data_IF_381922321962
#
_entry.id   IF_381922321962
#
_cell.length_a   1.000
_cell.length_b   1.000
_cell.length_c   1.000
_cell.angle_alpha   90.00
_cell.angle_beta   90.00
_cell.angle_gamma   90.00
#
_symmetry.space_group_name_H-M   'P 1'
#
loop_
_entity.id
_entity.type
_entity.pdbx_description
1 polymer ?
#
# COMPACT_ATOMS: atom_id res chain seq x y z
N UNK A 1 -28.70 19.10 -24.21
CA UNK A 1 -28.31 20.15 -24.21
C UNK A 1 -27.04 21.15 -23.13
N UNK A 2 -28.01 20.75 -21.90
CA UNK A 2 -26.70 21.34 -20.76
C UNK A 2 -25.35 20.53 -21.00
N UNK A 3 -25.25 19.35 -20.89
CA UNK A 3 -24.28 18.97 -20.21
C UNK A 3 -23.00 19.38 -22.12
N UNK A 4 -23.34 19.36 -23.09
CA UNK A 4 -22.85 20.00 -23.74
C UNK A 4 -22.12 21.53 -24.44
N UNK A 5 -23.12 22.67 -23.41
CA UNK A 5 -22.85 23.82 -23.14
C UNK A 5 -21.79 23.95 -22.08
N UNK A 6 -21.74 22.97 -20.85
CA UNK A 6 -21.28 23.33 -19.75
C UNK A 6 -19.79 22.70 -20.42
N UNK A 7 -19.31 21.65 -21.29
CA UNK A 7 -18.26 21.41 -21.31
C UNK A 7 -17.67 22.20 -22.67
N UNK A 8 -18.50 22.90 -23.43
CA UNK A 8 -17.93 24.15 -24.40
C UNK A 8 -17.43 25.07 -23.28
N UNK A 9 -17.96 25.80 -22.36
CA UNK A 9 -17.73 26.62 -21.47
C UNK A 9 -16.17 26.60 -20.78
N UNK A 10 -16.32 25.11 -20.54
CA UNK A 10 -15.23 24.38 -19.70
C UNK A 10 -14.05 24.43 -21.00
N UNK A 11 -14.20 24.35 -22.15
CA UNK A 11 -13.13 24.54 -22.97
C UNK A 11 -12.64 26.07 -23.48
N UNK A 12 -13.16 26.39 -23.17
CA UNK A 12 -12.86 28.05 -23.56
C UNK A 12 -12.13 29.13 -21.87
N UNK A 13 -12.49 28.24 -21.27
CA UNK A 13 -11.42 29.04 -19.63
C UNK A 13 -9.98 28.33 -19.71
N UNK A 14 -8.96 29.58 -19.16
CA UNK A 14 -7.64 29.47 -18.84
C UNK A 14 -7.44 28.06 -18.04
N UNK A 15 -6.11 27.49 -18.39
CA UNK A 15 -5.97 26.57 -17.29
C UNK A 15 -5.70 27.01 -16.10
N UNK A 16 -5.55 28.16 -16.21
CA UNK A 16 -5.40 28.38 -14.59
C UNK A 16 -7.37 29.04 -14.07
N UNK A 17 -7.94 29.69 -14.75
CA UNK A 17 -9.62 29.57 -14.59
C UNK A 17 -9.99 28.39 -14.38
N UNK A 18 -9.62 27.35 -15.20
CA UNK A 18 -9.86 25.94 -14.46
C UNK A 18 -9.49 25.23 -13.34
N UNK A 19 -8.12 25.86 -12.99
CA UNK A 19 -7.46 25.26 -11.75
C UNK A 19 -8.59 25.79 -10.39
N UNK A 20 -8.88 27.14 -10.47
CA UNK A 20 -9.29 28.13 -9.37
C UNK A 20 -10.82 27.56 -8.91
N UNK A 21 -11.88 27.52 -10.66
CA UNK A 21 -13.04 26.56 -10.51
C UNK A 21 -12.60 24.92 -9.32
N UNK A 22 -11.66 24.46 -10.02
CA UNK A 22 -11.87 23.14 -9.03
C UNK A 22 -11.16 23.74 -7.86
N UNK A 23 -10.49 24.32 -7.75
CA UNK A 23 -10.34 25.16 -5.76
C UNK A 23 -11.31 25.45 -5.27
N UNK A 24 -12.20 25.87 -5.94
CA UNK A 24 -13.30 26.65 -5.23
C UNK A 24 -14.49 24.98 -4.74
N UNK A 25 -14.74 24.31 -6.33
CA UNK A 25 -15.42 22.37 -5.82
C UNK A 25 -14.63 21.73 -4.31
N UNK A 26 -13.60 22.46 -4.39
CA UNK A 26 -13.04 21.45 -3.14
C UNK A 26 -12.92 21.85 -2.21
N UNK A 27 -12.84 23.50 -2.16
CA UNK A 27 -12.71 24.27 -0.78
C UNK A 27 -13.87 25.01 0.35
N UNK A 28 -15.14 25.37 -1.09
CA UNK A 28 -16.17 25.60 -0.84
C UNK A 28 -16.96 24.92 -0.92
N UNK A 29 -17.27 24.27 -2.63
CA UNK A 29 -18.48 22.89 -2.06
C UNK A 29 -18.58 21.63 -1.79
N UNK A 30 -17.16 21.49 -1.43
CA UNK A 30 -17.07 20.18 -0.62
C UNK A 30 -16.72 19.16 -1.43
N UNK A 31 -17.25 19.47 -2.92
CA UNK A 31 -17.32 18.16 -3.85
C UNK A 31 -15.79 17.87 -3.98
N UNK A 32 -15.09 16.87 -3.23
CA UNK A 32 -13.64 16.45 -3.71
C UNK A 32 -13.93 16.01 -5.26
N UNK A 33 -14.75 14.66 -5.52
CA UNK A 33 -14.37 13.71 -7.02
C UNK A 33 -14.56 14.83 -8.05
N UNK A 34 -15.63 15.59 -7.87
CA UNK A 34 -15.70 16.75 -8.96
C UNK A 34 -14.19 17.80 -9.43
N UNK A 35 -13.90 18.26 -7.92
CA UNK A 35 -12.15 18.96 -7.60
C UNK A 35 -11.16 17.63 -8.22
N UNK A 36 -11.28 16.77 -8.36
CA UNK A 36 -10.03 15.57 -8.14
C UNK A 36 -10.24 15.62 -9.80
N UNK A 37 -11.44 15.20 -10.85
CA UNK A 37 -12.08 15.13 -12.09
C UNK A 37 -11.34 16.41 -12.49
N UNK A 38 -11.20 17.57 -12.08
CA UNK A 38 -10.78 18.46 -12.70
C UNK A 38 -9.49 18.72 -12.72
N UNK A 39 -8.21 18.38 -11.46
CA UNK A 39 -7.13 18.40 -11.72
C UNK A 39 -7.08 17.15 -12.50
N UNK A 40 -7.00 16.33 -12.86
CA UNK A 40 -6.92 15.41 -13.32
C UNK A 40 -6.67 15.91 -14.92
N UNK A 41 -7.83 16.49 -15.01
CA UNK A 41 -7.71 17.15 -16.56
C UNK A 41 -6.78 17.83 -17.34
N UNK A 42 -6.35 18.65 -15.79
CA UNK A 42 -5.62 19.76 -16.18
C UNK A 42 -4.05 19.10 -16.33
N UNK A 43 -3.83 18.33 -15.16
CA UNK A 43 -2.77 17.51 -15.40
C UNK A 43 -2.42 16.26 -16.55
N UNK A 44 -3.54 16.10 -17.33
CA UNK A 44 -3.54 15.37 -18.57
C UNK A 44 -3.32 16.73 -20.11
N UNK A 45 -3.90 17.77 -19.62
CA UNK A 45 -3.81 18.89 -20.47
C UNK A 45 -2.31 18.83 -21.19
N UNK A 46 -2.15 18.81 -22.23
CA UNK A 46 -0.47 19.22 -23.26
C UNK A 46 -0.13 20.72 -23.09
N UNK A 47 -1.48 21.51 -23.12
CA UNK A 47 -1.86 22.91 -23.02
C UNK A 47 -1.74 23.73 -21.77
N UNK A 48 -1.66 23.04 -20.53
CA UNK A 48 -1.61 23.19 -19.59
C UNK A 48 -0.24 23.80 -18.87
N UNK A 49 0.08 24.98 -17.97
CA UNK A 49 1.81 25.55 -17.93
C UNK A 49 1.93 24.44 -16.74
N UNK A 50 3.31 24.15 -17.03
CA UNK A 50 4.16 23.78 -15.47
C UNK A 50 3.30 23.73 -14.30
N UNK A 51 3.65 25.51 -14.28
CA UNK A 51 2.88 25.77 -12.66
C UNK A 51 1.93 25.47 -12.21
N UNK A 52 0.97 25.72 -13.19
CA UNK A 52 -0.68 24.81 -13.04
C UNK A 52 -0.77 23.26 -12.69
N UNK A 53 -0.01 22.55 -13.84
CA UNK A 53 0.06 21.03 -13.50
C UNK A 53 1.00 20.50 -12.32
N UNK A 54 1.67 21.89 -11.58
CA UNK A 54 2.31 20.69 -10.57
C UNK A 54 1.48 21.57 -9.33
N UNK A 55 0.55 22.37 -9.40
CA UNK A 55 -0.47 22.90 -8.24
C UNK A 55 -1.58 22.24 -8.49
N UNK A 56 -2.12 21.62 -9.32
CA UNK A 56 -3.06 20.54 -9.72
C UNK A 56 -2.75 19.24 -9.28
N UNK A 57 -1.55 18.94 -9.98
CA UNK A 57 -1.22 17.37 -8.62
C UNK A 57 -0.97 17.78 -7.24
N UNK A 58 -0.67 18.82 -6.62
CA UNK A 58 -0.17 19.14 -5.48
C UNK A 58 -1.93 18.98 -4.38
N UNK A 59 -3.01 19.19 -5.40
CA UNK A 59 -4.96 19.83 -5.09
C UNK A 59 -5.10 18.26 -5.50
N UNK A 60 -4.81 17.73 -6.28
CA UNK A 60 -5.33 15.81 -6.25
C UNK A 60 -4.68 15.32 -5.33
N UNK A 61 -3.46 15.69 -4.70
CA UNK A 61 -2.90 14.47 -3.33
C UNK A 61 -3.46 14.87 -2.57
N UNK A 62 -3.80 16.43 -2.31
CA UNK A 62 -4.38 16.75 -1.24
C UNK A 62 -6.04 16.28 -0.96
N UNK A 63 -6.51 16.17 -1.92
CA UNK A 63 -8.38 15.94 -2.14
C UNK A 63 -7.89 14.41 -1.92
N UNK A 64 -7.48 13.26 -2.39
CA UNK A 64 -6.91 11.82 -2.28
C UNK A 64 -6.88 11.76 -0.63
N UNK A 65 -5.97 12.21 0.34
CA UNK A 65 -6.17 12.14 1.50
C UNK A 65 -6.88 12.71 2.46
N UNK A 66 -7.90 13.90 1.53
CA UNK A 66 -8.76 13.83 2.51
C UNK A 66 -10.14 13.04 2.25
N UNK A 67 -10.04 12.47 1.30
CA UNK A 67 -11.06 11.23 0.89
C UNK A 67 -10.53 9.93 1.33
N UNK A 68 -9.42 9.48 2.06
CA UNK A 68 -9.00 8.54 2.47
C UNK A 68 -8.21 7.50 2.05
N UNK A 69 -7.97 8.27 0.39
CA UNK A 69 -7.57 7.06 -0.57
C UNK A 69 -5.73 7.94 -0.17
N UNK A 70 -5.56 7.71 0.99
CA UNK A 70 -3.63 8.17 1.18
C UNK A 70 -3.19 7.56 0.81
N UNK A 71 -2.51 6.22 0.39
CA UNK A 71 -1.93 5.63 -0.92
C UNK A 71 -2.03 6.21 -1.89
N UNK A 72 -2.78 6.68 -2.58
CA UNK A 72 -3.32 6.77 -3.83
C UNK A 72 -2.48 8.52 -3.81
N UNK A 73 -2.45 9.53 -2.78
CA UNK A 73 -2.14 10.82 -2.74
C UNK A 73 -0.73 10.49 -2.76
N UNK A 74 -0.01 9.69 -2.41
CA UNK A 74 1.51 9.65 -2.82
C UNK A 74 1.53 9.84 -4.44
N UNK A 75 1.40 9.14 -5.42
CA UNK A 75 1.24 9.08 -6.78
C UNK A 75 1.95 10.91 -7.06
N UNK A 76 0.55 11.51 -6.88
CA UNK A 76 1.14 12.91 -7.37
C UNK A 76 2.00 13.76 -6.47
N UNK A 77 2.21 13.68 -5.20
CA UNK A 77 3.31 14.30 -4.65
C UNK A 77 4.74 14.00 -4.97
N UNK A 78 4.88 12.18 -5.79
CA UNK A 78 6.47 11.68 -5.97
C UNK A 78 6.13 12.52 -7.56
N UNK A 79 5.40 12.28 -8.10
CA UNK A 79 5.67 13.44 -9.55
C UNK A 79 5.87 14.68 -9.35
N UNK A 80 5.14 15.19 -8.50
CA UNK A 80 6.01 16.66 -8.27
C UNK A 80 7.77 16.56 -7.54
N UNK A 81 7.99 16.36 -6.88
CA UNK A 81 8.98 16.32 -6.15
C UNK A 81 10.29 15.55 -7.45
N UNK A 82 9.64 14.79 -8.72
CA UNK A 82 10.65 14.02 -9.04
C UNK A 82 10.43 14.83 -10.54
N UNK A 83 9.62 15.42 -11.02
CA UNK A 83 8.99 15.95 -12.44
C UNK A 83 9.19 17.77 -12.77
N UNK A 84 8.68 18.06 -11.24
CA UNK A 84 8.32 19.40 -11.31
C UNK A 84 9.31 20.02 -10.10
N UNK A 85 11.11 19.31 -9.88
CA UNK A 85 11.47 20.32 -8.73
C UNK A 85 11.79 22.03 -8.97
N UNK A 86 11.52 22.34 -9.96
CA UNK A 86 11.74 23.29 -10.16
C UNK A 86 10.44 24.71 -9.87
N UNK A 87 9.40 24.13 -9.81
CA UNK A 87 7.86 24.89 -8.54
C UNK A 87 8.36 24.50 -7.43
N UNK A 88 9.06 25.62 -6.73
CA UNK A 88 9.29 25.74 -5.37
C UNK A 88 8.47 25.29 -4.36
N UNK A 89 7.29 26.07 -4.29
CA UNK A 89 6.08 25.67 -3.56
C UNK A 89 5.58 24.24 -3.43
N UNK A 90 5.15 24.13 -4.12
CA UNK A 90 4.79 22.74 -4.62
C UNK A 90 5.64 21.53 -4.38
N UNK A 91 6.59 21.55 -4.85
CA UNK A 91 7.90 20.45 -4.15
C UNK A 91 8.11 20.65 -3.07
N UNK A 92 8.30 21.57 -2.28
CA UNK A 92 8.58 21.63 -1.08
C UNK A 92 7.40 20.87 -0.26
N UNK A 93 6.28 21.15 -0.24
CA UNK A 93 4.89 20.96 -0.34
C UNK A 93 4.63 19.43 -0.22
N UNK A 94 5.03 19.02 -1.37
CA UNK A 94 4.93 17.52 -1.75
C UNK A 94 6.17 16.51 -1.30
N UNK A 95 7.43 17.05 -0.99
CA UNK A 95 8.63 16.82 -0.08
C UNK A 95 8.09 16.28 1.67
N UNK A 96 7.79 17.49 1.63
CA UNK A 96 7.15 17.21 3.50
C UNK A 96 5.94 16.23 3.73
N UNK A 97 5.03 15.92 2.62
CA UNK A 97 4.39 15.02 2.62
C UNK A 97 4.89 13.92 2.47
N UNK A 98 5.38 13.48 1.59
CA UNK A 98 6.56 12.60 1.50
C UNK A 98 7.32 12.11 2.62
N UNK A 99 8.14 12.99 3.27
CA UNK A 99 8.76 12.93 4.46
C UNK A 99 7.70 12.11 5.54
N UNK A 100 6.50 12.53 5.45
CA UNK A 100 5.32 12.45 6.72
C UNK A 100 5.19 10.75 6.41
N UNK A 101 4.69 10.38 5.08
CA UNK A 101 4.96 8.98 4.69
C UNK A 101 5.62 8.35 4.82
N UNK A 102 7.18 8.46 4.81
CA UNK A 102 8.69 7.68 4.74
C UNK A 102 8.44 7.52 6.57
N UNK A 103 8.12 8.15 7.40
CA UNK A 103 7.74 8.05 9.00
C UNK A 103 6.93 7.11 9.03
N UNK A 104 5.59 7.26 8.23
CA UNK A 104 4.50 6.41 8.52
C UNK A 104 4.74 4.95 7.81
N UNK A 105 5.92 4.93 6.89
CA UNK A 105 5.98 3.41 6.54
C UNK A 105 7.68 3.00 6.72
N UNK A 106 7.88 3.11 7.78
CA UNK A 106 9.40 2.50 9.22
C UNK A 106 9.86 1.19 7.88
N UNK A 107 11.39 0.74 7.86
CA UNK A 107 11.58 -0.22 7.52
C UNK A 107 11.18 -1.33 8.37
N UNK A 108 11.37 -2.89 7.71
CA UNK A 108 10.41 -3.86 8.36
C UNK A 108 10.87 -4.06 9.79
N UNK A 109 9.75 -4.35 10.93
CA UNK A 109 9.68 -3.96 12.07
C UNK A 109 9.07 -5.94 13.20
N UNK A 110 9.48 -5.79 13.75
CA UNK A 110 8.92 -6.77 14.83
C UNK A 110 8.38 -8.33 13.69
N UNK A 111 9.13 -8.52 13.28
CA UNK A 111 9.65 -9.60 12.21
C UNK A 111 9.44 -11.04 12.90
N UNK A 112 10.17 -10.78 13.82
CA UNK A 112 10.25 -11.78 15.23
C UNK A 112 9.05 -12.24 16.13
N UNK A 113 7.86 -11.20 16.23
CA UNK A 113 6.56 -11.47 16.80
C UNK A 113 6.84 -10.78 18.29
N UNK A 114 8.56 -10.75 18.87
CA UNK A 114 9.06 -10.52 20.60
C UNK A 114 8.43 -9.27 20.89
N UNK A 115 7.34 -7.93 19.69
CA UNK A 115 6.57 -7.20 20.70
C UNK A 115 5.01 -7.54 20.29
N UNK A 116 4.41 -7.03 21.60
CA UNK A 116 3.06 -6.80 21.41
C UNK A 116 2.16 -8.03 22.74
N UNK A 117 1.02 -7.95 22.63
CA UNK A 117 -0.04 -8.79 24.00
C UNK A 117 -0.40 -9.85 22.75
N UNK A 118 0.00 -11.25 24.06
CA UNK A 118 -1.21 -12.05 23.55
C UNK A 118 -2.40 -12.03 23.00
N UNK A 119 -3.16 -12.72 21.92
CA UNK A 119 -4.18 -12.43 21.58
C UNK A 119 -4.87 -10.98 20.86
N UNK A 120 -3.64 -10.63 20.73
CA UNK A 120 -4.38 -8.78 19.96
C UNK A 120 -3.11 -8.86 18.88
N UNK A 121 -3.39 -8.16 17.91
CA UNK A 121 -2.55 -7.97 16.53
C UNK A 121 -0.76 -7.45 16.77
N UNK A 122 -0.16 -7.87 16.40
CA UNK A 122 1.07 -8.13 16.17
C UNK A 122 1.22 -6.53 15.97
N UNK A 123 2.21 -5.27 16.88
CA UNK A 123 2.61 -3.87 17.00
C UNK A 123 3.29 -3.79 15.49
N UNK A 124 3.16 -2.93 14.52
CA UNK A 124 4.20 -2.60 13.04
C UNK A 124 3.19 -3.69 12.17
N UNK A 125 2.69 -4.48 12.78
CA UNK A 125 1.65 -4.86 11.26
C UNK A 125 0.21 -4.62 11.07
N UNK A 126 0.01 -4.60 9.93
CA UNK A 126 -1.65 -3.98 9.59
C UNK A 126 -2.35 -4.92 9.38
N UNK A 127 -3.45 -5.04 9.69
CA UNK A 127 -4.91 -5.82 9.06
C UNK A 127 -5.80 -5.08 8.19
N UNK A 128 -6.41 -6.04 7.43
CA UNK A 128 -7.63 -5.18 6.48
C UNK A 128 -8.20 -5.02 7.59
N UNK A 129 -9.28 -4.02 6.98
CA UNK A 129 -10.92 -3.51 7.90
C UNK A 129 -11.28 -4.87 8.12
N UNK A 130 -11.93 -5.13 9.20
CA UNK A 130 -12.06 -6.37 9.97
C UNK A 130 -14.12 -6.34 9.16
N UNK A 131 -14.62 -7.29 8.57
CA UNK A 131 -16.18 -7.79 8.30
C UNK A 131 -17.16 -7.57 9.84
N UNK A 132 -18.02 -7.34 9.89
CA UNK A 132 -18.51 -6.84 11.59
C UNK A 132 -18.64 -7.72 12.02
N UNK A 133 -18.75 -8.99 11.58
CA UNK A 133 -19.03 -10.54 11.75
C UNK A 133 -17.54 -11.30 12.59
N UNK A 134 -16.59 -10.71 12.65
CA UNK A 134 -15.28 -10.75 12.72
C UNK A 134 -14.39 -10.31 13.78
N UNK A 135 -13.91 -10.56 14.87
CA UNK A 135 -13.29 -9.75 16.31
C UNK A 135 -11.85 -9.55 15.65
N UNK A 136 -11.15 -9.88 14.57
CA UNK A 136 -9.26 -10.02 14.57
C UNK A 136 -9.05 -10.98 13.34
N UNK A 137 -8.24 -10.71 12.85
CA UNK A 137 -8.07 -11.04 11.50
C UNK A 137 -6.25 -11.66 11.98
N UNK A 138 -5.92 -11.29 13.11
CA UNK A 138 -4.20 -11.40 13.26
C UNK A 138 -3.91 -11.67 15.01
N UNK A 139 -3.67 -12.23 15.54
CA UNK A 139 -3.12 -12.18 16.98
C UNK A 139 -1.82 -12.54 17.16
N UNK A 140 -1.04 -12.07 18.22
CA UNK A 140 0.93 -12.69 18.87
C UNK A 140 -0.13 -13.43 19.70
N UNK A 141 0.97 -14.74 19.36
CA UNK A 141 0.73 -16.12 20.70
C UNK A 141 2.50 -16.28 20.69
N UNK A 142 2.44 -16.80 21.95
CA UNK A 142 3.83 -16.99 23.03
C UNK A 142 3.78 -18.60 23.36
N UNK A 143 2.89 -19.67 22.73
CA UNK A 143 2.55 -20.91 23.07
C UNK A 143 2.51 -21.49 21.70
N UNK A 144 3.18 -22.21 21.50
CA UNK A 144 2.88 -23.05 19.89
C UNK A 144 3.67 -22.44 19.08
N UNK A 145 4.59 -21.32 19.09
CA UNK A 145 5.89 -21.19 18.12
C UNK A 145 6.85 -21.73 18.42
N UNK A 146 7.44 -21.39 16.85
CA UNK A 146 8.77 -22.50 16.70
C UNK A 146 9.75 -21.73 17.55
N UNK A 147 9.48 -20.32 17.52
CA UNK A 147 10.62 -19.67 18.46
C UNK A 147 10.54 -19.25 19.63
N UNK A 148 11.26 -18.66 20.41
CA UNK A 148 11.21 -18.46 21.94
C UNK A 148 10.65 -16.70 21.79
N UNK A 149 10.84 -16.08 20.68
CA UNK A 149 10.30 -14.91 20.64
C UNK A 149 8.70 -14.69 20.99
N UNK A 150 8.51 -15.34 19.95
CA UNK A 150 6.72 -15.61 19.77
C UNK A 150 6.21 -15.75 18.34
N UNK A 151 5.13 -15.75 17.78
CA UNK A 151 4.48 -15.83 16.80
C UNK A 151 3.22 -15.01 16.43
N UNK A 152 2.76 -15.23 15.69
CA UNK A 152 1.67 -14.70 15.02
C UNK A 152 0.93 -15.65 14.32
N UNK A 153 -0.67 -15.46 14.77
CA UNK A 153 -1.77 -16.46 13.79
C UNK A 153 -2.49 -15.59 13.14
N UNK A 154 -2.72 -15.69 11.71
CA UNK A 154 -3.49 -14.96 10.71
C UNK A 154 -4.61 -16.00 10.96
N UNK A 155 -5.66 -15.71 11.23
CA UNK A 155 -7.44 -15.79 11.09
C UNK A 155 -8.10 -16.17 9.74
N UNK A 156 -8.08 -17.76 9.08
CA UNK A 156 -9.53 -17.64 8.51
C UNK A 156 -10.82 -17.44 9.29
N UNK A 157 -11.46 -16.48 8.58
CA UNK A 157 -12.93 -16.17 8.96
C UNK A 157 -13.94 -16.79 7.96
N UNK A 158 -13.46 -16.79 7.09
CA UNK A 158 -14.63 -17.38 5.87
C UNK A 158 -14.06 -17.98 4.87
N UNK A 159 -14.46 -18.83 4.02
CA UNK A 159 -13.84 -19.22 2.72
C UNK A 159 -14.23 -18.84 1.58
N UNK A 160 -14.73 -17.59 2.03
CA UNK A 160 -14.18 -16.63 0.68
C UNK A 160 -13.68 -15.43 0.55
N UNK A 161 -13.13 -15.08 2.27
CA UNK A 161 -12.39 -13.93 2.73
C UNK A 161 -10.52 -14.37 2.74
N UNK A 162 -9.97 -13.54 2.46
CA UNK A 162 -8.54 -14.05 2.44
C UNK A 162 -7.93 -12.95 3.79
N UNK A 163 -7.93 -13.84 5.36
CA UNK A 163 -7.69 -13.49 6.41
C UNK A 163 -5.61 -12.71 5.97
N UNK A 164 -5.20 -11.73 6.17
CA UNK A 164 -4.49 -11.12 6.16
C UNK A 164 -3.39 -10.78 6.98
N UNK A 165 -2.48 -10.56 7.07
CA UNK A 165 -1.46 -9.86 7.96
C UNK A 165 -0.21 -8.87 7.17
N UNK A 166 0.18 -8.06 7.09
CA UNK A 166 1.33 -7.78 6.49
C UNK A 166 1.61 -5.87 7.16
N UNK A 167 3.04 -5.79 6.42
CA UNK A 167 3.63 -4.92 6.14
C UNK A 167 3.64 -3.95 5.22
N UNK A 168 3.32 -2.45 5.20
CA UNK A 168 3.79 -1.64 4.01
C UNK A 168 5.29 -1.02 4.58
N UNK A 169 6.19 -1.00 3.68
CA UNK A 169 7.55 -0.04 3.42
C UNK A 169 7.58 0.86 2.26
N UNK A 170 8.64 1.67 2.63
CA UNK A 170 8.94 2.43 1.47
C UNK A 170 10.01 1.79 0.75
N UNK A 171 10.03 1.91 -0.46
CA UNK A 171 10.70 1.05 -1.64
C UNK A 171 12.02 2.00 -1.48
N UNK A 172 12.05 3.39 -1.37
CA UNK A 172 13.40 3.58 -1.50
C UNK A 172 14.82 3.09 -1.19
N UNK A 173 14.69 2.76 0.04
CA UNK A 173 15.72 1.93 0.16
C UNK A 173 16.42 0.87 -0.42
N UNK A 174 15.43 0.16 -1.23
CA UNK A 174 15.34 -1.38 -1.84
C UNK A 174 15.49 -1.35 -3.30
N UNK A 175 14.88 0.20 -4.12
CA UNK A 175 15.26 -0.03 -5.73
C UNK A 175 16.44 -0.25 -6.15
N UNK A 176 16.46 -1.17 -7.33
CA UNK A 176 17.45 -1.75 -8.14
C UNK A 176 18.21 -2.89 -6.97
N UNK A 177 17.39 -2.87 -5.88
CA UNK A 177 18.14 -4.65 -5.33
C UNK A 177 17.30 -5.55 -5.52
N UNK A 178 17.86 -6.37 -5.23
CA UNK A 178 17.12 -7.79 -4.65
C UNK A 178 16.84 -7.89 -3.28
N UNK A 179 15.66 -8.35 -3.12
CA UNK A 179 15.10 -8.69 -1.54
C UNK A 179 14.76 -10.09 -1.99
N UNK A 180 15.26 -10.73 -0.15
CA UNK A 180 14.21 -12.18 0.32
C UNK A 180 13.68 -11.34 1.43
N UNK A 181 12.60 -12.18 1.46
CA UNK A 181 11.71 -12.86 2.37
C UNK A 181 11.99 -14.07 2.71
N UNK A 182 11.72 -14.58 4.11
CA UNK A 182 11.13 -15.85 4.19
C UNK A 182 10.51 -15.38 5.67
N UNK A 183 9.90 -16.68 5.80
CA UNK A 183 9.18 -17.33 7.10
C UNK A 183 9.23 -18.54 7.16
N UNK A 184 8.76 -18.99 8.69
CA UNK A 184 8.56 -20.42 9.01
C UNK A 184 6.29 -20.53 8.78
N UNK A 185 5.92 -21.16 8.11
CA UNK A 185 4.61 -21.33 8.94
C UNK A 185 3.93 -22.55 8.80
N UNK A 186 3.44 -22.55 8.69
CA UNK A 186 2.64 -24.16 9.04
C UNK A 186 0.29 -23.56 9.60
N UNK A 187 0.28 -24.37 8.82
CA UNK A 187 -1.54 -24.04 8.55
C UNK A 187 -2.20 -25.26 10.03
N UNK A 188 -3.33 -24.98 10.88
CA UNK A 188 -3.64 -25.62 11.65
C UNK A 188 -5.24 -25.70 10.96
N UNK A 189 -5.67 -26.44 10.57
CA UNK A 189 -7.03 -27.08 9.93
C UNK A 189 -7.34 -27.89 9.95
N UNK A 190 -9.44 -28.07 9.87
CA UNK A 190 -9.58 -29.34 9.85
C UNK A 190 -9.46 -30.12 8.05
N UNK A 191 -10.20 -28.72 7.45
CA UNK A 191 -10.16 -28.66 5.75
C UNK A 191 -8.36 -28.96 5.47
N UNK A 192 -8.43 -29.60 4.13
CA UNK A 192 -7.37 -30.15 3.59
C UNK A 192 -7.27 -28.81 2.28
N UNK A 193 -8.47 -28.33 1.97
CA UNK A 193 -8.53 -27.09 0.82
C UNK A 193 -7.77 -25.81 1.68
N UNK A 194 -7.52 -25.34 3.02
CA UNK A 194 -7.28 -24.40 3.53
C UNK A 194 -5.87 -24.16 3.57
N UNK A 195 -5.04 -23.00 3.56
CA UNK A 195 -3.60 -22.49 3.44
C UNK A 195 -3.39 -21.39 3.62
N UNK A 196 -1.92 -21.59 4.39
CA UNK A 196 -1.31 -20.34 4.00
C UNK A 196 -0.04 -20.48 3.26
N UNK A 197 -0.16 -18.59 2.65
CA UNK A 197 0.40 -18.37 2.06
C UNK A 197 1.22 -17.09 1.96
N UNK A 198 2.86 -16.97 2.10
CA UNK A 198 3.55 -15.90 1.84
C UNK A 198 3.23 -14.79 0.72
N UNK A 199 2.76 -13.07 0.90
CA UNK A 199 2.96 -12.62 -0.03
C UNK A 199 3.76 -11.19 -0.19
N UNK A 200 4.23 -11.00 -1.77
CA UNK A 200 5.24 -9.95 -1.82
C UNK A 200 4.21 -8.73 -2.60
N UNK A 201 4.24 -7.66 -2.90
CA UNK A 201 3.88 -6.63 -3.71
C UNK A 201 4.80 -5.44 -3.99
N UNK A 202 4.83 -4.80 -4.79
CA UNK A 202 5.40 -3.87 -5.25
C UNK A 202 4.90 -2.89 -6.18
N UNK A 203 4.96 -2.33 -5.38
CA UNK A 203 3.76 -0.57 -6.29
C UNK A 203 5.11 0.11 -6.46
N UNK A 204 4.83 0.69 -8.30
CA UNK A 204 5.30 1.61 -9.34
C UNK A 204 4.96 2.69 -9.21
N UNK A 205 3.61 3.05 -8.60
CA UNK A 205 3.03 4.21 -9.11
C UNK A 205 2.74 4.46 -10.30
N UNK A 206 1.79 5.38 -10.54
CA UNK A 206 1.30 6.02 -12.08
C UNK A 206 0.65 4.40 -12.91
N UNK A 207 -0.36 3.48 -12.03
CA UNK A 207 -0.97 2.42 -12.81
C UNK A 207 -0.25 1.48 -13.56
N UNK A 208 1.41 1.56 -13.67
CA UNK A 208 2.04 0.68 -13.75
C UNK A 208 2.00 -0.93 -13.01
N UNK A 209 2.00 -1.80 -13.53
CA UNK A 209 2.10 -3.02 -13.26
C UNK A 209 3.20 -3.17 -12.42
N UNK A 210 3.97 -3.40 -11.04
CA UNK A 210 4.68 -3.49 -10.13
C UNK A 210 4.49 -5.35 -10.11
N UNK A 211 5.82 -6.03 -9.11
CA UNK A 211 5.62 -7.43 -9.16
C UNK A 211 4.53 -7.62 -8.13
N UNK A 212 3.87 -8.44 -8.13
CA UNK A 212 2.53 -9.76 -7.34
C UNK A 212 3.34 -10.67 -7.36
N UNK A 213 3.48 -11.30 -5.79
CA UNK A 213 3.85 -12.64 -5.87
C UNK A 213 3.20 -13.79 -4.61
N UNK A 214 2.15 -14.51 -4.82
CA UNK A 214 1.46 -15.01 -3.67
C UNK A 214 1.65 -16.38 -3.51
N UNK A 215 2.67 -17.19 -3.82
CA UNK A 215 3.31 -18.47 -3.65
C UNK A 215 1.94 -19.24 -3.72
N UNK A 216 0.84 -18.93 -4.79
CA UNK A 216 -0.56 -19.62 -4.94
C UNK A 216 0.26 -21.40 -5.52
N UNK A 217 1.23 -21.31 -5.80
CA UNK A 217 1.72 -22.51 -7.15
C UNK A 217 2.43 -23.53 -5.74
N UNK A 218 2.88 -22.98 -4.66
CA UNK A 218 3.38 -23.49 -3.40
C UNK A 218 3.21 -23.18 -1.67
N UNK A 219 1.75 -23.33 -1.88
CA UNK A 219 1.24 -23.07 -0.26
C UNK A 219 1.31 -23.91 0.62
N UNK A 220 0.94 -23.01 1.62
CA UNK A 220 1.74 -24.45 2.80
C UNK A 220 -0.05 -24.56 3.64
N UNK A 221 -0.22 -26.16 3.44
CA UNK A 221 -1.46 -26.56 3.96
C UNK A 221 -0.95 -27.89 5.22
N UNK A 222 0.57 -27.70 5.24
CA UNK A 222 0.89 -29.13 6.65
C UNK A 222 0.49 -28.22 8.29
N UNK A 223 0.32 -28.75 9.28
CA UNK A 223 0.09 -28.76 10.55
C UNK A 223 1.60 -28.82 10.75
N UNK A 224 2.92 -29.17 10.04
CA UNK A 224 4.37 -28.59 10.45
C UNK A 224 4.95 -27.34 9.85
N UNK A 225 5.94 -26.68 10.60
CA UNK A 225 6.40 -25.86 10.23
C UNK A 225 7.81 -26.00 8.93
N UNK A 226 6.92 -25.09 8.16
CA UNK A 226 7.80 -24.97 6.60
C UNK A 226 8.29 -23.73 6.54
N UNK A 227 9.37 -23.88 6.33
CA UNK A 227 10.56 -22.56 5.29
C UNK A 227 9.88 -22.15 4.12
N UNK A 228 9.62 -21.19 4.41
CA UNK A 228 9.14 -20.52 2.76
C UNK A 228 10.21 -18.99 2.26
N UNK A 229 10.29 -18.60 0.92
CA UNK A 229 11.22 -17.89 0.67
C UNK A 229 10.40 -16.74 -0.66
N UNK A 230 10.14 -16.16 -0.97
CA UNK A 230 9.86 -15.01 -2.21
C UNK A 230 11.52 -13.96 -2.26
N UNK A 231 12.06 -14.37 -3.35
CA UNK A 231 13.02 -13.18 -3.92
C UNK A 231 12.52 -12.83 -5.14
N UNK A 232 12.87 -11.45 -4.96
CA UNK A 232 12.50 -10.70 -6.24
C UNK A 232 13.51 -9.27 -6.37
N UNK A 233 13.71 -8.82 -7.17
CA UNK A 233 13.88 -7.57 -7.70
C UNK A 233 13.16 -6.95 -7.92
N UNK A 234 13.60 -4.95 -7.15
CA UNK A 234 12.90 -4.17 -6.76
C UNK A 234 13.11 -3.42 -7.94
N UNK A 235 11.83 -2.44 -8.55
CA UNK A 235 12.07 -1.80 -9.45
C UNK A 235 12.71 -0.30 -9.46
N UNK A 236 13.48 0.12 -9.68
CA UNK A 236 14.32 1.64 -9.83
C UNK A 236 13.52 2.93 -9.72
N UNK A 237 11.65 2.45 -9.58
CA UNK A 237 10.73 2.88 -10.08
C UNK A 237 9.85 2.91 -8.69
N UNK A 238 10.28 1.66 -8.39
CA UNK A 238 9.34 1.15 -7.04
C UNK A 238 9.10 2.10 -5.95
N UNK A 239 7.54 2.95 -5.66
CA UNK A 239 7.31 3.43 -4.49
C UNK A 239 7.04 2.84 -3.27
N UNK A 240 6.45 1.74 -2.76
CA UNK A 240 6.25 0.75 -1.66
C UNK A 240 6.22 -0.37 -1.61
N UNK A 241 6.90 -1.70 -0.59
CA UNK A 241 6.85 -2.99 -0.91
C UNK A 241 5.68 -3.34 0.02
N UNK A 242 4.69 -3.75 -0.58
CA UNK A 242 3.58 -4.75 0.98
C UNK A 242 4.57 -5.90 0.91
N UNK A 243 4.08 -7.05 2.04
CA UNK A 243 4.98 -8.16 2.47
C UNK A 243 4.16 -8.48 3.42
N UNK A 244 3.86 -9.95 3.74
CA UNK A 244 2.97 -10.37 4.73
C UNK A 244 2.56 -12.11 4.35
N UNK A 245 1.95 -12.36 5.58
CA UNK A 245 0.85 -13.61 5.46
C UNK A 245 -0.45 -13.51 5.31
N UNK A 246 -1.34 -14.35 4.29
CA UNK A 246 -2.50 -14.38 4.30
C UNK A 246 -2.94 -15.96 4.15
N UNK A 247 -4.11 -16.14 4.74
CA UNK A 247 -4.63 -17.29 5.19
C UNK A 247 -6.23 -17.77 4.27
N UNK A 248 -5.95 -18.86 3.43
CA UNK A 248 -7.47 -19.16 2.88
C UNK A 248 -8.12 -20.04 3.35
N UNK A 249 -9.81 -20.02 3.80
CA UNK A 249 -10.82 -20.66 4.37
C UNK A 249 -11.11 -20.16 5.65
N UNK A 250 -10.70 -21.21 6.47
CA UNK A 250 -11.38 -20.96 7.93
C UNK A 250 -10.35 -21.42 9.20
N UNK A 251 -9.50 -21.91 8.76
CA UNK A 251 -7.88 -22.73 9.76
C UNK A 251 -6.75 -21.01 10.34
N UNK A 252 -6.54 -21.44 10.69
CA UNK A 252 -5.30 -20.76 11.41
C UNK A 252 -3.96 -20.93 10.53
N UNK A 253 -3.57 -19.48 10.01
CA UNK A 253 -1.94 -19.69 9.08
C UNK A 253 -1.40 -19.01 10.31
N UNK A 254 -0.30 -19.97 10.72
CA UNK A 254 0.74 -19.50 11.53
C UNK A 254 2.02 -18.87 11.19
N UNK A 255 2.52 -17.90 11.52
CA UNK A 255 3.96 -17.18 11.08
C UNK A 255 4.85 -17.14 11.89
N UNK A 256 6.29 -17.29 11.87
CA UNK A 256 7.14 -17.23 12.88
C UNK A 256 8.93 -16.99 11.94
N UNK A 257 9.25 -15.99 12.77
CA UNK A 257 10.63 -15.99 12.45
C UNK A 257 11.00 -15.21 10.69
N UNK A 258 9.94 -14.15 10.65
CA UNK A 258 9.74 -13.85 9.49
C UNK A 258 11.05 -12.88 9.01
N UNK A 259 12.19 -12.86 8.35
CA UNK A 259 13.24 -12.35 7.39
C UNK A 259 12.84 -11.52 6.34
N UNK A 260 13.24 -9.78 6.58
CA UNK A 260 13.19 -9.41 5.25
C UNK A 260 14.96 -8.49 4.89
N UNK A 261 15.22 -9.47 3.85
CA UNK A 261 16.76 -8.78 3.38
C UNK A 261 17.20 -8.54 2.14
N UNK A 262 18.16 -7.97 1.81
CA UNK A 262 18.51 -7.72 0.66
C UNK A 262 20.08 -8.78 0.25
N UNK A 263 20.10 -9.48 -1.09
CA UNK A 263 20.84 -10.38 -1.35
C UNK A 263 21.36 -9.77 -2.42
N UNK A 264 22.86 -10.64 -2.35
CA UNK A 264 23.69 -10.27 -4.04
C UNK A 264 22.28 -10.56 -5.26
N UNK A 265 22.60 -9.28 -6.25
CA UNK A 265 21.85 -10.06 -7.39
C UNK A 265 22.61 -10.78 -8.30
N UNK A 266 21.96 -12.25 -8.29
CA UNK A 266 22.64 -12.97 -9.38
C UNK A 266 23.34 -13.12 -10.63
#
# INVERSE_FOLDING_TARGET
MLLLVAEAIAAAMTPEARFESALYEEAVLGNLNSAMNAYEALISDPESPRPVVARALLQLGECLEKSGRREEARRPYSRIAKEFADQVRPAAQARTRLATWEESFPAPRNLDFAQGVEGRAPPGWSVPALPKEADRWAEVRRRGCRSQSGCAVVLGNSPVRVGNLYQSISAAAYRGKVVRISAWLRMESADRADRAQMWLSVDRGKGREGLFENMNDRPVQSAEWTRREIVAEIDNDAVFIEFGVMTYGRGRAWVDSVSFETVPKN
#
